data_IF_757980146531
#
_entry.id   IF_757980146531
#
_cell.length_a   1.000
_cell.length_b   1.000
_cell.length_c   1.000
_cell.angle_alpha   90.00
_cell.angle_beta   90.00
_cell.angle_gamma   90.00
#
_symmetry.space_group_name_H-M   'P 1'
#
loop_
_entity.id
_entity.type
_entity.pdbx_description
1 polymer ?
#
# COMPACT_ATOMS: atom_id res chain seq x y z
N UNK A 1 0.66 2.61 -0.95
CA UNK A 1 -0.33 0.91 -0.74
C UNK A 1 -0.71 1.00 -0.20
N UNK A 2 -1.83 0.76 0.14
CA UNK A 2 -2.33 0.02 1.10
C UNK A 2 -2.79 -1.15 1.05
N UNK A 3 -2.18 -2.13 2.03
CA UNK A 3 -2.93 -3.82 2.00
C UNK A 3 -3.73 -3.85 3.46
N UNK A 4 -4.12 -4.57 3.30
CA UNK A 4 -5.38 -5.46 4.67
C UNK A 4 -5.59 -6.72 4.64
N UNK A 5 -5.65 -6.98 6.08
CA UNK A 5 -6.19 -8.54 6.39
C UNK A 5 -4.45 -9.32 6.21
N UNK A 6 -4.95 -10.53 5.44
CA UNK A 6 -3.86 -11.39 5.25
C UNK A 6 -2.80 -11.28 4.17
N UNK A 7 -3.09 -9.79 3.37
CA UNK A 7 -1.89 -9.27 2.47
C UNK A 7 -1.04 -8.49 2.97
N UNK A 8 -1.54 -7.89 4.58
CA UNK A 8 -1.04 -7.13 5.59
C UNK A 8 0.04 -8.21 6.30
N UNK A 9 -0.21 -9.23 6.85
CA UNK A 9 0.48 -9.99 7.07
C UNK A 9 1.61 -10.60 6.56
N UNK A 10 1.74 -11.01 4.68
CA UNK A 10 2.79 -11.09 4.03
C UNK A 10 3.70 -10.01 4.03
N UNK A 11 3.08 -8.99 3.51
CA UNK A 11 3.90 -7.81 3.34
C UNK A 11 5.04 -7.32 4.96
N UNK A 12 4.34 -7.45 6.34
CA UNK A 12 4.71 -7.26 6.88
C UNK A 12 6.03 -8.78 7.53
N UNK A 13 6.13 -9.80 6.91
CA UNK A 13 6.73 -11.13 7.25
C UNK A 13 7.81 -10.73 6.10
N UNK A 14 7.06 -10.78 5.02
CA UNK A 14 8.27 -11.15 3.65
C UNK A 14 9.01 -9.72 2.94
N UNK A 15 7.95 -8.52 3.46
CA UNK A 15 8.78 -6.74 2.44
C UNK A 15 9.46 -6.37 3.43
N UNK A 16 10.84 -5.83 3.27
CA UNK A 16 11.68 -5.04 3.69
C UNK A 16 11.86 -4.27 2.79
N UNK A 17 12.29 -3.27 3.30
CA UNK A 17 12.79 -1.65 2.23
C UNK A 17 13.71 -2.24 1.61
N UNK A 18 13.59 -2.08 0.28
CA UNK A 18 14.86 -2.53 -0.59
C UNK A 18 14.21 -3.78 -1.34
N UNK A 19 13.24 -4.10 -1.21
CA UNK A 19 12.35 -5.57 -1.93
C UNK A 19 12.03 -5.18 -2.86
N UNK A 20 12.30 -5.49 -3.99
CA UNK A 20 11.01 -5.37 -5.34
C UNK A 20 9.98 -6.17 -5.21
N UNK A 21 8.71 -6.00 -5.78
CA UNK A 21 7.50 -5.99 -5.82
C UNK A 21 6.59 -6.11 -6.68
N UNK A 22 5.14 -6.69 -7.41
CA UNK A 22 4.75 -5.69 -8.34
C UNK A 22 3.31 -6.05 -7.07
N UNK A 23 2.56 -5.21 -7.82
CA UNK A 23 1.34 -5.12 -7.09
C UNK A 23 0.41 -4.73 -8.12
N UNK A 24 -1.22 -5.54 -7.98
CA UNK A 24 -2.54 -5.15 -8.44
C UNK A 24 -3.39 -4.69 -7.44
N UNK A 25 -3.49 -3.65 -7.81
CA UNK A 25 -4.98 -3.09 -7.03
C UNK A 25 -5.71 -2.36 -7.51
N UNK A 26 -6.36 -1.58 -6.50
CA UNK A 26 -7.41 -0.34 -6.45
C UNK A 26 -6.90 1.00 -6.57
N UNK A 27 -6.69 2.07 -7.76
CA UNK A 27 -6.34 3.70 -7.27
C UNK A 27 -8.12 4.15 -6.33
N UNK A 28 -7.40 4.35 -5.26
CA UNK A 28 -8.43 5.17 -4.28
C UNK A 28 -8.25 6.77 -3.76
N UNK A 29 -8.63 7.35 -4.11
CA UNK A 29 -8.61 9.05 -3.43
C UNK A 29 -9.52 8.73 -2.39
N UNK A 30 -9.09 9.53 -1.33
CA UNK A 30 -9.79 9.67 -0.06
C UNK A 30 -8.95 11.22 0.84
N UNK A 31 -9.87 12.00 1.81
CA UNK A 31 -10.27 13.21 1.92
C UNK A 31 -9.89 12.89 2.97
N UNK A 32 -8.78 13.66 3.95
CA UNK A 32 -9.09 14.13 5.49
C UNK A 32 -8.77 15.54 6.40
N UNK A 33 -9.05 15.39 7.54
CA UNK A 33 -8.36 16.75 7.64
C UNK A 33 -7.75 16.77 8.46
N UNK A 34 -6.48 17.80 8.26
CA UNK A 34 -5.31 17.80 9.44
C UNK A 34 -5.54 18.39 10.53
N UNK A 35 -4.16 18.51 11.39
CA UNK A 35 -4.65 18.84 12.58
C UNK A 35 -4.88 20.54 12.86
N UNK A 36 -4.42 21.36 11.19
CA UNK A 36 -4.85 22.90 11.30
C UNK A 36 -5.95 22.89 10.96
N UNK A 37 -7.14 21.87 10.97
CA UNK A 37 -8.08 22.18 9.52
C UNK A 37 -7.99 22.13 8.05
N UNK A 38 -6.96 21.51 7.75
CA UNK A 38 -6.94 21.65 6.32
C UNK A 38 -7.67 20.38 5.72
N UNK A 39 -8.24 20.60 4.50
CA UNK A 39 -8.69 19.54 3.81
C UNK A 39 -7.76 18.77 2.84
N UNK A 40 -7.31 17.58 2.90
CA UNK A 40 -5.99 16.84 2.30
C UNK A 40 -6.76 15.76 1.50
N UNK A 41 -6.14 15.38 0.36
CA UNK A 41 -6.23 14.73 -0.12
C UNK A 41 -5.27 13.39 -0.81
N UNK A 42 -5.34 12.09 -0.51
CA UNK A 42 -4.46 11.00 -0.71
C UNK A 42 -4.87 10.13 -1.52
N UNK A 43 -4.20 9.73 -2.64
CA UNK A 43 -4.24 8.90 -3.31
C UNK A 43 -3.36 7.68 -3.52
N UNK A 44 -3.94 6.49 -2.79
CA UNK A 44 -3.14 5.16 -2.25
C UNK A 44 -3.46 4.26 -3.52
N UNK A 45 -3.04 2.95 -3.54
CA UNK A 45 -3.51 1.99 -4.10
C UNK A 45 -3.90 0.90 -3.38
N UNK A 46 -5.45 0.47 -3.19
CA UNK A 46 -5.15 -0.62 -2.22
C UNK A 46 -5.86 -1.98 -2.88
N UNK A 47 -4.13 -2.36 -2.21
CA UNK A 47 -3.58 -3.77 -2.66
C UNK A 47 -4.50 -4.98 -3.00
N UNK A 48 -5.15 -5.62 -3.79
CA UNK A 48 -5.48 -6.64 -3.99
C UNK A 48 -4.49 -7.84 -4.02
N UNK A 49 -3.86 -8.02 -4.90
CA UNK A 49 -2.62 -8.76 -4.94
C UNK A 49 -1.15 -8.44 -4.88
N UNK A 50 -0.34 -8.97 -4.27
CA UNK A 50 1.13 -8.83 -4.68
C UNK A 50 1.89 -10.25 -4.67
N UNK A 51 3.03 -9.64 -5.45
CA UNK A 51 3.86 -10.80 -6.35
C UNK A 51 5.26 -10.27 -6.02
N UNK A 52 6.28 -10.98 -5.07
CA UNK A 52 7.43 -11.26 -4.81
C UNK A 52 8.29 -10.98 -5.94
N UNK A 53 9.50 -10.06 -6.36
CA UNK A 53 10.02 -10.19 -7.71
C UNK A 53 11.29 -10.87 -6.67
N UNK A 54 11.92 -11.61 -7.32
CA UNK A 54 13.42 -12.43 -7.04
C UNK A 54 14.28 -11.38 -7.21
N UNK A 55 15.49 -11.42 -6.85
CA UNK A 55 16.57 -10.70 -7.38
C UNK A 55 17.20 -12.13 -8.41
N UNK A 56 17.82 -12.11 -9.39
CA UNK A 56 18.53 -12.74 -10.53
C UNK A 56 19.73 -13.67 -9.63
#
# INVERSE_FOLDING_TARGET
MIAWGKTADIVESFVTKGKEVAIEGKLTTRSWEDKEGQKRYTTEVVCSELLMLGSK
#
